data_IF_122913049298
#
_entry.id   IF_122913049298
#
_cell.length_a   1.000
_cell.length_b   1.000
_cell.length_c   1.000
_cell.angle_alpha   90.00
_cell.angle_beta   90.00
_cell.angle_gamma   90.00
#
_symmetry.space_group_name_H-M   'P 1'
#
loop_
_entity.id
_entity.type
_entity.pdbx_description
1 polymer ?
#
# COMPACT_ATOMS: atom_id res chain seq x y z
N UNK A 1 19.71 -16.91 -14.04
CA UNK A 1 19.40 -16.54 -12.99
C UNK A 1 20.48 -16.43 -12.22
N UNK A 2 20.44 -15.29 -11.85
CA UNK A 2 21.69 -14.97 -10.53
C UNK A 2 21.43 -15.33 -9.39
N UNK A 3 22.39 -16.27 -8.61
CA UNK A 3 22.16 -16.77 -7.63
C UNK A 3 22.78 -16.36 -6.23
N UNK A 4 23.97 -15.25 -6.76
CA UNK A 4 24.67 -14.75 -5.71
C UNK A 4 24.68 -13.19 -5.62
N UNK A 5 24.38 -12.55 -6.75
CA UNK A 5 24.32 -11.27 -7.10
C UNK A 5 22.76 -10.51 -6.64
N UNK A 6 23.20 -9.45 -5.91
CA UNK A 6 21.93 -8.35 -5.39
C UNK A 6 21.59 -7.95 -6.69
N UNK A 7 20.17 -7.86 -7.41
CA UNK A 7 19.16 -7.53 -7.92
C UNK A 7 18.69 -5.97 -7.85
N UNK A 8 19.81 -5.27 -8.39
CA UNK A 8 19.46 -3.44 -8.20
C UNK A 8 17.77 -3.31 -8.93
N UNK A 9 16.99 -2.58 -7.95
CA UNK A 9 15.66 -2.68 -8.53
C UNK A 9 15.41 -1.46 -9.30
N UNK A 10 15.18 -1.86 -10.19
CA UNK A 10 14.81 -0.45 -11.22
C UNK A 10 14.46 0.43 -10.66
N UNK A 11 15.24 2.05 -10.97
CA UNK A 11 14.99 3.28 -10.69
C UNK A 11 13.02 3.51 -11.08
N UNK A 12 12.40 4.57 -10.41
CA UNK A 12 10.92 4.83 -10.91
C UNK A 12 10.90 6.31 -10.88
N UNK A 13 10.73 6.37 -12.02
CA UNK A 13 10.55 7.89 -12.78
C UNK A 13 9.43 8.66 -12.32
N UNK A 14 9.67 10.03 -11.27
CA UNK A 14 8.87 10.79 -11.18
C UNK A 14 7.38 10.92 -11.87
N UNK A 15 6.22 11.23 -11.80
CA UNK A 15 5.45 11.67 -12.54
C UNK A 15 4.72 13.17 -13.45
N UNK A 16 5.04 13.01 -14.52
CA UNK A 16 5.31 14.35 -15.54
C UNK A 16 4.27 15.42 -14.44
N UNK A 17 3.13 14.98 -14.31
CA UNK A 17 2.23 15.91 -13.77
C UNK A 17 2.60 16.41 -12.59
N UNK A 18 2.49 15.48 -11.57
CA UNK A 18 3.02 16.03 -10.26
C UNK A 18 4.38 15.57 -9.66
N UNK A 19 4.97 15.36 -10.24
CA UNK A 19 7.01 15.16 -9.97
C UNK A 19 7.05 14.21 -8.41
N UNK A 20 6.21 13.27 -8.92
CA UNK A 20 6.39 12.02 -7.82
C UNK A 20 6.56 11.13 -7.93
N UNK A 21 7.52 10.44 -7.17
CA UNK A 21 7.35 8.96 -7.50
C UNK A 21 6.19 7.87 -6.91
N UNK A 22 5.98 8.28 -6.15
CA UNK A 22 4.79 7.87 -4.94
C UNK A 22 3.28 7.66 -5.75
N UNK A 23 2.91 8.67 -6.73
CA UNK A 23 2.13 8.75 -8.00
C UNK A 23 2.16 7.88 -9.06
N UNK A 24 3.98 7.45 -9.58
CA UNK A 24 4.00 6.47 -10.64
C UNK A 24 3.97 5.15 -9.74
N UNK A 25 4.51 4.79 -8.78
CA UNK A 25 3.96 3.65 -7.97
C UNK A 25 2.75 3.19 -7.85
N UNK A 26 1.72 4.08 -7.45
CA UNK A 26 0.80 4.27 -7.26
C UNK A 26 -0.54 3.39 -8.82
N UNK A 27 -0.02 4.40 -9.69
CA UNK A 27 -0.29 4.26 -11.17
C UNK A 27 0.36 2.13 -11.87
N UNK A 28 1.11 2.31 -11.70
CA UNK A 28 1.88 0.69 -11.44
C UNK A 28 1.31 0.13 -10.76
N UNK A 29 0.69 0.02 -9.61
CA UNK A 29 0.01 -0.84 -8.69
C UNK A 29 -1.66 -0.89 -9.10
N UNK A 30 -2.04 0.62 -9.77
CA UNK A 30 -3.48 0.41 -10.21
C UNK A 30 -3.29 -0.65 -12.06
N UNK A 31 -2.49 -0.52 -12.13
CA UNK A 31 -2.35 -0.52 -13.59
C UNK A 31 -2.88 -2.07 -13.82
N UNK A 32 -3.54 -2.55 -14.81
CA UNK A 32 -3.68 -4.33 -15.57
C UNK A 32 -3.40 -4.27 -16.85
N UNK A 33 -2.55 -5.61 -17.05
CA UNK A 33 -2.86 -5.99 -18.82
C UNK A 33 -2.13 -4.98 -19.00
N UNK A 34 -0.53 -4.35 -18.70
CA UNK A 34 -0.22 -2.96 -19.22
C UNK A 34 -0.85 -1.81 -19.82
N UNK A 35 -1.95 -1.55 -19.54
CA UNK A 35 -2.92 -0.37 -19.82
C UNK A 35 -2.58 0.78 -19.13
N UNK A 36 -1.63 1.16 -19.49
CA UNK A 36 -0.73 2.16 -18.73
C UNK A 36 -1.61 3.84 -19.08
N UNK A 37 -2.12 4.09 -19.76
CA UNK A 37 -2.89 5.43 -20.04
C UNK A 37 -4.00 5.28 -19.10
N UNK A 38 -4.91 3.81 -19.08
CA UNK A 38 -5.95 3.89 -18.41
C UNK A 38 -5.65 4.24 -16.92
N UNK A 39 -4.41 3.70 -16.40
CA UNK A 39 -3.91 3.41 -15.12
C UNK A 39 -3.71 4.94 -14.65
N UNK A 40 -3.45 5.87 -15.30
CA UNK A 40 -2.91 7.24 -15.38
C UNK A 40 -4.41 8.45 -15.43
N UNK A 41 -5.10 8.04 -16.28
CA UNK A 41 -6.54 8.55 -16.07
C UNK A 41 -7.08 8.11 -14.89
N UNK A 42 -7.40 6.88 -14.22
CA UNK A 42 -8.02 6.71 -12.74
C UNK A 42 -7.31 7.37 -12.07
N UNK A 43 -5.96 7.08 -11.56
CA UNK A 43 -5.24 8.02 -10.41
C UNK A 43 -5.56 9.43 -10.89
N UNK A 44 -5.18 9.86 -12.34
CA UNK A 44 -4.97 11.40 -12.20
C UNK A 44 -6.50 11.89 -11.49
N UNK A 45 -7.72 11.39 -12.09
CA UNK A 45 -9.11 11.86 -11.64
C UNK A 45 -9.66 11.40 -9.96
N UNK A 46 -8.90 10.25 -9.63
CA UNK A 46 -8.84 10.16 -8.40
C UNK A 46 -8.53 11.53 -7.10
N UNK A 47 -6.93 11.80 -7.69
CA UNK A 47 -6.30 12.50 -6.82
C UNK A 47 -6.96 13.63 -6.95
N UNK A 48 -7.35 14.17 -8.30
CA UNK A 48 -8.45 15.58 -8.75
C UNK A 48 -9.28 15.72 -7.25
N UNK A 49 -10.35 14.61 -7.64
CA UNK A 49 -11.34 14.88 -6.39
C UNK A 49 -10.86 14.52 -4.89
N UNK A 50 -10.01 14.02 -4.38
CA UNK A 50 -9.12 14.22 -3.19
C UNK A 50 -8.66 15.68 -3.32
N UNK A 51 -8.14 16.35 -4.02
CA UNK A 51 -7.94 17.61 -3.87
C UNK A 51 -9.13 18.62 -3.58
N UNK A 52 -10.10 18.25 -4.73
CA UNK A 52 -11.17 19.20 -4.39
C UNK A 52 -12.02 18.52 -2.86
N UNK A 53 -12.04 17.81 -2.32
CA UNK A 53 -12.60 17.51 -0.93
C UNK A 53 -11.96 17.87 0.07
N UNK A 54 -10.47 17.90 -0.21
CA UNK A 54 -9.78 18.07 1.28
C UNK A 54 -9.21 19.49 1.22
N UNK A 55 -9.35 20.51 -0.33
CA UNK A 55 -8.61 21.34 -0.15
C UNK A 55 -7.72 21.46 -0.14
N UNK A 56 -6.79 20.28 -0.28
CA UNK A 56 -4.99 20.38 0.11
C UNK A 56 -4.48 20.02 -1.50
N UNK A 57 -3.09 19.92 -1.40
CA UNK A 57 -2.29 19.63 -2.63
C UNK A 57 -2.33 17.50 -2.29
N UNK A 58 -3.14 17.19 -3.57
CA UNK A 58 -3.57 15.78 -3.41
C UNK A 58 -1.90 14.90 -3.52
N UNK A 59 -0.97 14.91 -4.04
CA UNK A 59 0.38 14.40 -3.24
C UNK A 59 0.50 14.14 -1.96
N UNK A 60 0.19 15.53 -0.96
CA UNK A 60 0.47 15.13 0.25
C UNK A 60 -0.57 14.73 1.11
N UNK A 61 -1.68 14.72 0.55
CA UNK A 61 -2.78 14.06 0.88
C UNK A 61 -2.39 12.37 0.78
N UNK A 62 -2.12 12.19 -0.35
CA UNK A 62 -1.60 10.34 -0.49
C UNK A 62 -0.62 10.72 -0.07
N UNK A 63 0.47 11.02 0.57
CA UNK A 63 1.60 10.84 0.92
C UNK A 63 1.05 10.59 2.19
N UNK A 64 0.36 11.14 3.34
CA UNK A 64 -0.50 10.86 4.45
C UNK A 64 -1.38 9.80 4.65
N UNK A 65 -2.13 9.54 3.66
CA UNK A 65 -2.91 8.28 3.63
C UNK A 65 -1.81 6.99 3.45
N UNK A 66 -0.85 7.09 2.93
CA UNK A 66 -0.25 5.95 2.47
C UNK A 66 0.81 5.79 4.06
N UNK A 67 1.28 6.67 4.38
CA UNK A 67 1.97 6.37 6.06
C UNK A 67 1.05 5.85 7.06
N UNK A 68 0.19 6.75 6.81
CA UNK A 68 -1.59 6.10 7.76
C UNK A 68 -1.31 4.73 7.37
N UNK A 69 -1.57 3.74 6.51
CA UNK A 69 -2.07 2.39 6.00
C UNK A 69 -0.21 1.71 6.25
N UNK A 70 0.33 2.07 6.05
CA UNK A 70 1.81 1.53 6.18
C UNK A 70 1.99 1.42 7.56
N UNK A 71 2.38 -0.61 7.50
CA UNK A 71 2.39 -1.35 8.30
C UNK A 71 3.91 -1.37 8.78
N UNK A 72 4.28 -1.23 10.06
CA UNK A 72 5.31 -1.76 10.75
C UNK A 72 5.93 -2.41 11.02
N UNK A 73 4.99 -3.55 11.65
CA UNK A 73 4.99 -4.75 11.76
C UNK A 73 4.65 -5.94 10.70
N UNK A 74 4.74 -6.93 10.60
CA UNK A 74 4.16 -8.23 9.51
C UNK A 74 4.38 -9.53 10.16
N UNK A 75 3.49 -10.75 9.94
CA UNK A 75 3.34 -11.47 10.50
C UNK A 75 3.91 -12.43 9.59
N UNK A 76 5.10 -13.48 9.57
CA UNK A 76 5.65 -14.29 8.38
C UNK A 76 5.07 -15.92 8.94
N UNK A 77 5.37 -16.90 8.32
CA UNK A 77 5.05 -17.95 8.75
C UNK A 77 6.47 -18.48 8.77
N UNK A 78 6.67 -19.27 9.86
CA UNK A 78 8.49 -19.94 10.04
C UNK A 78 7.80 -21.66 10.73
N UNK A 79 8.43 -22.40 9.58
CA UNK A 79 8.36 -24.16 10.33
C UNK A 79 9.94 -24.13 11.32
N UNK A 80 9.67 -24.87 12.33
CA UNK A 80 10.29 -24.81 13.33
C UNK A 80 10.18 -26.54 14.05
N UNK A 81 10.70 -27.16 13.92
CA UNK A 81 10.40 -28.46 14.65
C UNK A 81 9.31 -29.42 13.77
N UNK A 82 9.04 -29.02 12.75
CA UNK A 82 7.70 -29.75 12.15
C UNK A 82 6.15 -28.43 12.18
N UNK A 83 6.54 -27.91 12.98
CA UNK A 83 4.90 -27.27 13.51
C UNK A 83 5.71 -25.83 12.65
N UNK A 84 4.02 -24.80 12.07
CA UNK A 84 4.56 -23.58 11.85
C UNK A 84 3.89 -22.43 12.33
N UNK A 85 5.02 -21.90 13.04
CA UNK A 85 4.77 -20.95 13.62
C UNK A 85 4.34 -19.13 13.07
N UNK A 86 3.25 -18.45 13.46
CA UNK A 86 3.49 -17.06 12.69
C UNK A 86 4.03 -16.11 13.67
N UNK A 87 5.31 -15.92 13.15
CA UNK A 87 6.44 -15.07 13.87
C UNK A 87 6.49 -13.40 13.28
N UNK A 88 5.86 -12.53 14.39
CA UNK A 88 5.78 -11.06 13.78
C UNK A 88 7.07 -10.67 13.47
N UNK A 89 7.72 -10.25 12.09
CA UNK A 89 8.64 -9.11 12.04
C UNK A 89 8.55 -8.02 11.39
N UNK A 90 9.31 -7.22 11.58
CA UNK A 90 9.37 -5.32 11.24
C UNK A 90 9.46 -5.75 9.74
N UNK A 91 8.81 -4.36 9.33
CA UNK A 91 9.00 -4.48 7.76
C UNK A 91 9.74 -3.29 7.56
N UNK A 92 10.50 -3.66 6.19
CA UNK A 92 11.52 -2.58 5.91
C UNK A 92 10.45 -1.52 5.18
N UNK A 93 11.04 -0.39 5.67
CA UNK A 93 10.59 1.01 4.85
C UNK A 93 9.63 0.54 3.41
N UNK A 94 10.85 0.42 2.30
CA UNK A 94 10.04 -0.07 1.37
C UNK A 94 9.57 -0.55 0.77
N UNK A 95 9.12 -1.72 1.79
CA UNK A 95 8.35 -3.07 1.60
C UNK A 95 6.82 -2.72 2.33
N UNK A 96 7.17 -1.85 3.01
CA UNK A 96 5.71 -1.08 4.03
C UNK A 96 4.85 -0.09 2.99
N UNK A 97 5.93 0.59 2.21
CA UNK A 97 4.85 1.24 0.98
C UNK A 97 4.14 0.43 0.01
N UNK A 98 5.06 -0.53 -0.26
CA UNK A 98 4.92 -1.37 -1.26
C UNK A 98 3.36 -1.96 -0.94
N UNK A 99 3.40 -2.92 0.39
CA UNK A 99 2.19 -3.00 1.44
C UNK A 99 0.54 -1.86 0.90
N UNK A 100 1.20 -0.72 1.58
CA UNK A 100 -0.03 0.20 1.52
C UNK A 100 -0.49 0.35 0.33
N UNK A 101 0.67 0.71 -0.57
CA UNK A 101 -0.29 0.94 -1.97
C UNK A 101 -0.87 -0.40 -2.78
N UNK A 102 -0.37 -1.14 -2.10
CA UNK A 102 -1.23 -2.69 -2.25
C UNK A 102 -2.65 -2.82 -1.55
N UNK A 103 -2.60 -2.38 -0.58
CA UNK A 103 -4.11 -2.44 0.40
C UNK A 103 -5.06 -1.71 0.04
N UNK A 104 -4.40 0.06 -0.42
CA UNK A 104 -5.49 0.81 -0.97
C UNK A 104 -5.95 0.49 -2.47
N UNK A 105 -5.36 0.23 -3.18
CA UNK A 105 -5.87 -0.37 -4.69
C UNK A 105 -6.54 -1.51 -4.41
N UNK A 106 -5.94 -2.77 -3.51
CA UNK A 106 -6.63 -3.98 -3.38
C UNK A 106 -8.79 -3.83 -2.90
N UNK A 107 -8.57 -3.39 -1.80
CA UNK A 107 -9.48 -2.45 -1.03
C UNK A 107 -10.92 -1.30 -1.93
N UNK A 108 -10.00 -0.16 -2.81
CA UNK A 108 -10.49 0.14 -3.72
C UNK A 108 -11.56 -0.46 -4.57
N UNK A 109 -10.94 -1.20 -5.03
CA UNK A 109 -11.64 -2.45 -6.18
C UNK A 109 -13.17 -3.05 -5.46
N UNK A 110 -12.81 -3.45 -4.22
CA UNK A 110 -14.11 -3.93 -3.47
C UNK A 110 -15.04 -2.94 -2.95
N UNK A 111 -14.95 -1.41 -3.06
CA UNK A 111 -15.95 -0.55 -2.99
C UNK A 111 -17.08 -0.43 -4.17
N UNK A 112 -18.67 0.11 -3.56
CA UNK A 112 -19.78 -0.06 -4.49
C UNK A 112 -19.70 1.04 -5.25
N UNK A 113 -18.66 2.05 -5.17
CA UNK A 113 -18.94 3.07 -6.54
C UNK A 113 -18.45 2.52 -8.10
N UNK A 114 -18.83 3.31 -8.84
CA UNK A 114 -19.01 2.85 -10.14
C UNK A 114 -17.63 3.22 -11.01
N UNK A 115 -17.33 3.85 -10.58
CA UNK A 115 -16.01 4.67 -11.03
C UNK A 115 -14.69 4.16 -10.41
N UNK A 116 -13.66 3.85 -11.08
CA UNK A 116 -12.38 3.15 -10.46
C UNK A 116 -11.89 4.42 -9.67
N UNK A 117 -11.98 5.43 -10.50
CA UNK A 117 -11.02 6.30 -9.60
C UNK A 117 -12.09 7.16 -8.49
N UNK A 118 -13.24 7.43 -8.41
CA UNK A 118 -13.48 7.31 -7.06
C UNK A 118 -13.62 6.42 -5.94
N UNK A 119 -13.81 5.41 -6.53
CA UNK A 119 -12.87 4.13 -5.25
C UNK A 119 -11.83 4.26 -4.60
N UNK A 120 -10.98 4.88 -5.56
CA UNK A 120 -9.45 4.69 -5.19
C UNK A 120 -9.52 6.33 -4.49
N UNK A 121 -10.58 7.48 -4.60
CA UNK A 121 -10.43 8.40 -3.99
C UNK A 121 -10.83 8.34 -2.43
N UNK A 122 -12.10 7.69 -2.80
CA UNK A 122 -12.79 7.52 -1.38
C UNK A 122 -12.06 6.55 -0.58
N UNK A 123 -11.25 5.50 -0.62
CA UNK A 123 -10.30 4.44 -0.14
C UNK A 123 -9.24 5.60 0.60
N UNK A 124 -8.87 6.94 -0.18
CA UNK A 124 -7.41 7.59 0.04
C UNK A 124 -8.05 8.46 1.23
N UNK A 125 -9.77 9.01 1.23
CA UNK A 125 -10.00 9.74 1.99
C UNK A 125 -10.04 8.76 3.39
N UNK A 126 -10.76 7.88 2.96
CA UNK A 126 -11.14 7.03 4.95
C UNK A 126 -9.98 6.53 5.22
N UNK A 127 -8.56 6.42 4.58
CA UNK A 127 -7.91 6.28 4.78
C UNK A 127 -6.84 7.55 5.97
N UNK A 128 -7.17 8.39 5.28
CA UNK A 128 -6.74 9.68 6.20
C UNK A 128 -7.68 9.80 7.56
N UNK A 129 -9.01 9.30 7.44
CA UNK A 129 -9.55 9.57 8.61
C UNK A 129 -9.19 8.43 9.70
N UNK A 130 -7.98 7.17 9.46
CA UNK A 130 -8.14 6.24 9.97
C UNK A 130 -9.09 5.14 9.43
N UNK A 131 -9.83 5.01 8.93
CA UNK A 131 -11.14 4.28 8.62
C UNK A 131 -10.83 3.64 7.17
N UNK A 132 -11.39 2.87 6.54
CA UNK A 132 -11.67 2.31 5.69
C UNK A 132 -10.93 0.71 5.44
N UNK A 133 -11.07 -0.07 4.32
CA UNK A 133 -10.64 -1.62 4.51
C UNK A 133 -9.05 -1.48 4.46
N UNK A 134 -8.54 -0.48 3.79
CA UNK A 134 -6.75 -0.76 3.77
C UNK A 134 -6.34 -0.20 5.41
N UNK A 135 -6.85 0.66 6.18
CA UNK A 135 -6.63 0.44 7.20
C UNK A 135 -7.00 -0.39 8.12
N UNK A 136 -7.89 -0.58 8.33
CA UNK A 136 -8.29 -2.29 8.69
C UNK A 136 -7.57 -3.01 8.70
N UNK A 137 -7.30 -3.82 7.57
CA UNK A 137 -6.26 -4.74 7.12
C UNK A 137 -4.72 -4.04 8.10
N UNK A 138 -4.00 -2.81 8.01
CA UNK A 138 -3.49 -3.12 8.85
C UNK A 138 -3.60 -3.31 10.36
N UNK A 139 -4.91 -2.86 11.51
CA UNK A 139 -4.76 -2.79 12.58
C UNK A 139 -5.42 -4.87 12.27
N UNK A 140 -5.61 -5.33 11.83
CA UNK A 140 -5.78 -6.95 11.67
C UNK A 140 -4.31 -7.39 12.28
N UNK A 141 -3.68 -6.97 11.16
CA UNK A 141 -1.58 -7.53 10.79
C UNK A 141 -1.38 -7.02 12.24
N UNK A 142 -1.56 -5.93 13.13
CA UNK A 142 -1.04 -5.50 14.54
C UNK A 142 -1.87 -6.36 15.21
N UNK A 143 -3.08 -7.03 14.94
CA UNK A 143 -3.81 -7.72 16.21
C UNK A 143 -3.44 -9.36 16.17
N UNK A 144 -3.15 -9.79 15.01
CA UNK A 144 -2.56 -10.77 14.45
C UNK A 144 -0.79 -11.07 15.41
N UNK A 145 -0.52 -9.95 15.01
CA UNK A 145 1.58 -9.73 15.34
C UNK A 145 1.37 -9.60 16.86
N UNK A 146 0.42 -8.79 17.53
CA UNK A 146 0.32 -8.97 19.18
C UNK A 146 -0.18 -10.62 19.35
N UNK A 147 -1.01 -11.22 19.29
CA UNK A 147 -1.09 -12.04 19.31
C UNK A 147 -0.01 -13.68 19.02
N UNK A 148 0.86 -13.04 18.29
CA UNK A 148 1.77 -13.93 17.72
C UNK A 148 3.25 -13.91 18.97
N UNK A 149 3.24 -12.04 19.44
CA UNK A 149 4.29 -11.82 20.42
C UNK A 149 5.06 -12.67 21.24
N UNK A 150 4.90 -13.90 21.71
CA UNK A 150 5.44 -14.90 22.10
C UNK A 150 6.31 -15.70 21.40
N UNK A 151 6.13 -15.60 19.92
CA UNK A 151 7.03 -16.47 19.04
C UNK A 151 8.03 -15.42 18.55
N UNK A 152 8.24 -14.00 19.18
CA UNK A 152 9.31 -12.99 18.32
C UNK A 152 10.38 -13.71 18.33
N UNK A 153 11.15 -14.74 19.24
CA UNK A 153 12.13 -15.02 19.95
C UNK A 153 12.67 -16.05 18.83
N UNK A 154 11.78 -16.03 17.59
CA UNK A 154 11.97 -17.16 16.19
C UNK A 154 12.11 -16.34 15.30
N UNK A 155 12.30 -15.30 15.41
CA UNK A 155 12.83 -14.27 14.25
C UNK A 155 13.71 -14.81 14.00
N UNK A 156 14.48 -14.85 12.27
CA UNK A 156 16.22 -14.31 11.92
C UNK A 156 16.57 -13.06 10.97
#
# INVERSE_FOLDING_TARGET
MPRRAEIQPRPVTADPIYDSQLVTQLMNRVMRDGKKSTAEHIVYGALEKVGEKTGRPPVEVLEQAVKTVTPVLEVRSRRVGGANYQVPVEVPQRRGRTLALRWLVTYSRDRREKHMADKLAGEILDALEQQGNAFKRKDDMYRMAQANKAFAHYRW
#
